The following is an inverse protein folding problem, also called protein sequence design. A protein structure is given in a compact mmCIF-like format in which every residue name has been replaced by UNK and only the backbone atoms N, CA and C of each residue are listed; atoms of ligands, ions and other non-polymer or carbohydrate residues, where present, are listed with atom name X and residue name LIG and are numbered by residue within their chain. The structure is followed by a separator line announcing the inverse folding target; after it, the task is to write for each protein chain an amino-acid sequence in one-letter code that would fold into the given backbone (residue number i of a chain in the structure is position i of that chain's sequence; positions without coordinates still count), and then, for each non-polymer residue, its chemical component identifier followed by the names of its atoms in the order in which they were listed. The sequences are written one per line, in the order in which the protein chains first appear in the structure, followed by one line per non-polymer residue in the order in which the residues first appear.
data_IF_943308754882
#
_entry.id   IF_943308754882
#
_cell.length_a   1.000
_cell.length_b   1.000
_cell.length_c   1.000
_cell.angle_alpha   90.00
_cell.angle_beta   90.00
_cell.angle_gamma   90.00
#
_symmetry.space_group_name_H-M   'P 1'
#
loop_
_entity.id
_entity.type
_entity.pdbx_description
1 polymer ?
#
# COMPACT_ATOMS: atom_id res chain seq x y z
N UNK A 1 16.78 88.03 -12.66
CA UNK A 1 17.14 87.11 -12.94
C UNK A 1 18.64 86.68 -13.20
N UNK A 2 19.35 86.56 -11.81
CA UNK A 2 20.11 85.68 -10.52
C UNK A 2 18.93 84.48 -10.03
N UNK A 3 18.58 85.44 -9.33
CA UNK A 3 17.16 84.62 -8.72
C UNK A 3 16.27 83.60 -8.99
N UNK A 4 16.24 84.16 -10.33
CA UNK A 4 15.16 83.18 -10.86
C UNK A 4 15.59 82.01 -11.70
N UNK A 5 17.04 82.03 -11.99
CA UNK A 5 17.76 80.98 -12.33
C UNK A 5 18.10 79.84 -11.07
N UNK A 6 17.57 80.39 -9.95
CA UNK A 6 18.12 79.46 -8.92
C UNK A 6 16.69 79.15 -8.28
N UNK A 7 15.57 79.63 -8.99
CA UNK A 7 14.80 78.64 -8.31
C UNK A 7 14.56 77.79 -9.44
N UNK A 8 14.73 77.99 -10.42
CA UNK A 8 14.85 77.12 -11.99
C UNK A 8 15.19 75.60 -11.58
N UNK A 9 16.65 75.97 -11.16
CA UNK A 9 17.65 74.89 -10.40
C UNK A 9 17.16 73.81 -9.69
N UNK A 10 16.47 74.61 -8.29
CA UNK A 10 16.02 73.93 -7.50
C UNK A 10 14.96 73.18 -7.60
N UNK A 11 14.02 73.79 -8.30
CA UNK A 11 12.67 73.12 -9.27
C UNK A 11 13.19 71.79 -9.59
N UNK A 12 14.49 71.58 -10.61
CA UNK A 12 14.59 70.36 -10.97
C UNK A 12 15.32 68.87 -10.13
N UNK A 13 15.93 69.65 -9.39
CA UNK A 13 16.97 68.97 -8.30
C UNK A 13 15.35 68.22 -7.69
N UNK A 14 14.17 68.63 -7.41
CA UNK A 14 12.95 68.34 -6.52
C UNK A 14 12.41 67.32 -7.24
N UNK A 15 12.44 67.57 -8.90
CA UNK A 15 11.57 66.60 -10.25
C UNK A 15 12.95 65.47 -10.02
N UNK A 16 13.83 65.96 -10.01
CA UNK A 16 14.89 64.39 -10.05
C UNK A 16 14.73 63.27 -8.81
N UNK A 17 14.69 64.15 -8.19
CA UNK A 17 15.26 63.41 -6.73
C UNK A 17 13.22 62.68 -6.46
N UNK A 18 11.84 63.24 -6.60
CA UNK A 18 10.80 62.74 -6.89
C UNK A 18 10.65 61.61 -7.63
N UNK A 19 11.06 61.56 -9.05
CA UNK A 19 11.72 60.59 -10.07
C UNK A 19 12.24 59.51 -9.55
N UNK A 20 13.31 59.75 -8.69
CA UNK A 20 14.40 58.77 -8.06
C UNK A 20 13.94 57.65 -7.10
N UNK A 21 13.16 58.63 -6.29
CA UNK A 21 12.52 57.90 -5.00
C UNK A 21 11.10 57.04 -5.89
N UNK A 22 10.47 57.70 -7.11
CA UNK A 22 9.22 56.52 -7.15
C UNK A 22 10.09 55.58 -8.21
N UNK A 23 11.09 55.73 -9.02
CA UNK A 23 11.82 54.57 -9.45
C UNK A 23 12.38 53.21 -8.30
N UNK A 24 12.73 53.84 -7.39
CA UNK A 24 13.85 53.12 -5.92
C UNK A 24 12.47 52.08 -5.68
N UNK A 25 11.22 52.73 -5.49
CA UNK A 25 9.61 52.20 -4.63
C UNK A 25 9.13 51.28 -5.96
N UNK A 26 9.48 51.72 -6.96
CA UNK A 26 8.82 50.61 -7.81
C UNK A 26 9.86 49.21 -7.80
N UNK A 27 11.03 49.47 -7.90
CA UNK A 27 11.88 48.38 -7.99
C UNK A 27 11.74 47.88 -6.71
N UNK A 28 11.91 48.16 -5.44
CA UNK A 28 11.48 47.67 -4.11
C UNK A 28 10.43 46.63 -4.57
N UNK A 29 9.21 47.03 -5.25
CA UNK A 29 7.96 46.55 -5.00
C UNK A 29 8.40 45.16 -5.82
N UNK A 30 8.85 45.61 -7.19
CA UNK A 30 9.14 44.03 -7.87
C UNK A 30 10.13 43.02 -6.65
N UNK A 31 10.64 43.47 -6.44
CA UNK A 31 11.81 42.43 -5.64
C UNK A 31 10.98 41.89 -4.51
N UNK A 32 9.94 42.61 -3.74
CA UNK A 32 9.35 42.21 -2.75
C UNK A 32 8.35 41.16 -3.12
N UNK A 33 7.54 41.39 -4.71
CA UNK A 33 6.43 40.31 -5.18
C UNK A 33 7.68 39.21 -5.45
N UNK A 34 8.57 38.91 -6.43
CA UNK A 34 9.58 38.20 -6.88
C UNK A 34 9.76 37.02 -5.10
N UNK A 35 9.95 37.89 -4.35
CA UNK A 35 10.28 36.95 -2.92
C UNK A 35 9.22 36.74 -2.67
N UNK A 36 7.23 37.50 -2.75
CA UNK A 36 6.31 36.64 -2.26
C UNK A 36 5.89 35.48 -3.27
N UNK A 37 6.47 35.49 -4.48
CA UNK A 37 6.20 33.98 -5.48
C UNK A 37 7.09 33.52 -5.31
N UNK A 38 8.11 33.19 -5.26
CA UNK A 38 9.32 32.08 -4.85
C UNK A 38 8.85 31.77 -3.29
N UNK A 39 8.23 32.29 -2.04
CA UNK A 39 8.04 31.76 -1.25
C UNK A 39 6.59 31.48 -1.22
N UNK A 40 5.67 31.73 -2.30
CA UNK A 40 4.51 30.68 -2.12
C UNK A 40 5.10 29.44 -3.19
N UNK A 41 5.72 29.54 -3.90
CA UNK A 41 6.24 28.28 -4.58
C UNK A 41 6.59 27.55 -3.68
N UNK A 42 7.80 28.00 -2.70
CA UNK A 42 8.23 27.28 -1.59
C UNK A 42 7.49 25.89 -0.75
N UNK A 43 6.82 27.13 -0.74
CA UNK A 43 5.47 26.43 0.59
C UNK A 43 4.89 25.61 -0.40
N UNK A 44 4.16 25.58 -2.18
CA UNK A 44 3.91 24.40 -1.96
C UNK A 44 4.12 23.49 -2.41
N UNK A 45 5.36 23.69 -2.88
CA UNK A 45 6.84 22.14 -2.95
C UNK A 45 6.78 21.54 -1.50
N UNK A 46 6.96 22.38 -0.38
CA UNK A 46 6.75 21.86 0.63
C UNK A 46 5.34 20.82 0.88
N UNK A 47 4.46 21.23 0.34
CA UNK A 47 2.74 20.91 0.82
C UNK A 47 3.17 19.09 -0.07
N UNK A 48 3.41 19.33 -1.31
CA UNK A 48 3.46 18.60 -2.66
C UNK A 48 4.60 17.44 -1.82
N UNK A 49 5.82 17.51 -1.22
CA UNK A 49 6.54 16.66 -0.88
C UNK A 49 6.08 16.01 0.89
N UNK A 50 4.94 16.76 1.63
CA UNK A 50 4.45 16.39 2.46
C UNK A 50 3.02 14.85 2.13
N UNK A 51 2.76 15.26 0.91
CA UNK A 51 1.33 14.94 0.25
C UNK A 51 1.90 13.58 -0.13
N UNK A 52 3.33 13.67 -0.53
CA UNK A 52 3.98 12.30 -1.16
C UNK A 52 4.71 11.68 -0.36
N UNK A 53 4.84 12.26 0.81
CA UNK A 53 5.52 11.24 2.28
C UNK A 53 4.01 10.84 2.38
N UNK A 54 3.21 10.93 2.86
CA UNK A 54 2.54 10.51 2.85
C UNK A 54 1.53 9.36 2.26
N UNK A 55 1.73 9.61 1.05
CA UNK A 55 1.40 8.66 0.15
C UNK A 55 1.98 7.58 0.07
N UNK A 56 3.70 7.53 0.20
CA UNK A 56 4.25 6.91 0.07
C UNK A 56 4.55 6.20 1.34
N UNK A 57 4.36 6.46 2.94
CA UNK A 57 3.95 5.87 3.88
C UNK A 57 2.61 4.64 3.92
N UNK A 58 1.98 5.21 3.30
CA UNK A 58 0.42 4.50 3.03
C UNK A 58 1.02 3.43 2.17
N UNK A 59 1.35 3.30 0.69
CA UNK A 59 1.56 2.48 0.21
C UNK A 59 2.61 1.40 0.67
N UNK A 60 3.92 1.80 1.79
CA UNK A 60 4.62 1.12 2.37
C UNK A 60 3.76 -0.09 3.01
N UNK A 61 2.60 0.53 4.18
CA UNK A 61 1.73 -0.09 5.12
C UNK A 61 0.69 -1.35 3.86
N UNK A 62 0.25 -1.01 2.95
CA UNK A 62 -0.30 -1.47 2.12
C UNK A 62 0.96 -2.76 1.08
N UNK A 63 1.81 -2.40 1.02
CA UNK A 63 3.11 -3.84 0.55
C UNK A 63 3.17 -5.13 1.83
N UNK A 64 3.43 -4.18 3.27
CA UNK A 64 3.37 -4.87 4.15
C UNK A 64 2.02 -5.81 4.32
N UNK A 65 0.97 -5.42 4.18
CA UNK A 65 -0.54 -6.34 4.46
C UNK A 65 -0.09 -7.49 3.02
N UNK A 66 0.15 -6.72 1.35
CA UNK A 66 0.02 -7.61 0.65
C UNK A 66 0.88 -9.08 1.01
N UNK A 67 2.49 -8.63 1.87
CA UNK A 67 3.22 -9.88 2.08
C UNK A 67 2.60 -10.80 2.74
N UNK A 68 2.38 -9.94 3.64
CA UNK A 68 1.38 -11.26 4.93
C UNK A 68 0.20 -11.77 4.53
N UNK A 69 -0.30 -11.46 3.13
CA UNK A 69 -1.64 -12.31 2.58
C UNK A 69 -1.06 -13.09 2.12
N UNK A 70 0.42 -13.22 1.27
CA UNK A 70 1.11 -13.63 0.34
C UNK A 70 1.41 -14.63 1.02
N UNK A 71 2.11 -14.57 2.19
CA UNK A 71 2.71 -15.48 2.77
C UNK A 71 1.73 -16.21 3.90
N UNK A 72 0.34 -15.99 4.27
CA UNK A 72 -0.54 -17.26 4.56
C UNK A 72 -1.20 -17.99 3.02
N UNK A 73 -1.67 -17.39 1.88
CA UNK A 73 -1.82 -18.10 0.98
C UNK A 73 -0.35 -19.28 0.67
N UNK A 74 0.87 -18.80 0.92
CA UNK A 74 1.54 -19.78 0.52
C UNK A 74 2.19 -20.90 1.42
N UNK A 75 2.13 -20.86 2.67
CA UNK A 75 1.35 -21.41 3.66
C UNK A 75 -0.15 -22.52 3.68
N UNK A 76 -0.93 -21.58 3.50
CA UNK A 76 -1.97 -22.70 3.21
C UNK A 76 -1.49 -23.73 2.07
N UNK A 77 -1.15 -23.33 0.88
CA UNK A 77 -0.64 -23.81 -0.19
C UNK A 77 0.35 -25.34 0.04
N UNK A 78 1.02 -24.75 0.43
CA UNK A 78 2.04 -25.53 1.30
C UNK A 78 1.40 -27.33 2.52
N UNK A 79 0.79 -26.51 3.04
CA UNK A 79 -0.26 -27.59 3.71
C UNK A 79 -1.48 -28.62 3.26
N UNK A 80 -1.93 -27.95 1.83
CA UNK A 80 -2.47 -28.85 0.73
C UNK A 80 -1.19 -29.47 0.40
N UNK A 81 -0.18 -29.30 -0.03
CA UNK A 81 0.48 -29.79 -1.03
C UNK A 81 1.11 -30.89 0.09
N UNK A 82 1.44 -30.44 1.01
CA UNK A 82 1.47 -31.99 2.13
C UNK A 82 0.77 -32.90 2.78
N UNK A 83 -0.22 -32.19 2.51
CA UNK A 83 -1.76 -33.10 2.41
C UNK A 83 -2.05 -34.23 1.53
N UNK A 84 -1.84 -35.19 1.24
CA UNK A 84 -1.66 -36.30 0.29
C UNK A 84 -3.43 -36.56 0.03
N UNK A 85 -3.84 -36.60 -0.67
CA UNK A 85 -5.34 -36.68 -0.89
C UNK A 85 -5.59 -38.12 -0.67
N UNK A 86 -4.78 -38.86 -0.57
CA UNK A 86 -5.17 -40.36 -0.14
C UNK A 86 -5.35 -40.44 1.30
N UNK A 87 -4.43 -39.87 1.77
CA UNK A 87 -4.24 -39.68 3.76
C UNK A 87 -5.52 -39.50 3.99
N UNK A 88 -6.45 -38.39 3.32
CA UNK A 88 -7.22 -37.86 3.83
C UNK A 88 -8.67 -38.26 3.72
N UNK A 89 -8.95 -38.88 2.65
CA UNK A 89 -9.70 -40.81 1.88
C UNK A 89 -9.26 -41.62 2.98
N UNK A 90 -8.34 -42.07 3.39
CA UNK A 90 -8.09 -42.84 4.24
C UNK A 90 -8.64 -42.66 5.68
N UNK A 91 -8.38 -41.55 6.42
CA UNK A 91 -8.49 -40.79 7.85
C UNK A 91 -10.46 -41.04 7.55
N UNK A 92 -11.06 -40.25 6.47
CA UNK A 92 -12.97 -40.42 6.24
C UNK A 92 -13.15 -41.92 6.55
N UNK A 93 -12.42 -42.49 5.81
CA UNK A 93 -12.53 -44.43 5.59
C UNK A 93 -12.65 -45.06 6.93
N UNK A 94 -11.42 -44.37 7.60
CA UNK A 94 -11.42 -45.17 8.93
C UNK A 94 -12.65 -44.80 9.67
N UNK A 95 -13.17 -43.44 9.95
CA UNK A 95 -14.20 -43.19 10.50
C UNK A 95 -15.51 -43.76 10.59
N UNK A 96 -15.84 -43.65 8.81
CA UNK A 96 -17.34 -44.38 8.73
C UNK A 96 -17.13 -45.85 8.89
N UNK A 97 -16.05 -46.82 8.87
CA UNK A 97 -15.65 -48.02 8.92
C UNK A 97 -16.17 -48.08 11.10
N UNK A 98 -15.31 -47.63 12.02
CA UNK A 98 -16.02 -47.07 13.29
C UNK A 98 -17.73 -46.81 13.10
N UNK A 99 -17.94 -46.23 12.00
CA UNK A 99 -19.68 -45.76 12.70
C UNK A 99 -20.48 -47.29 11.99
N UNK A 100 -19.74 -48.45 11.68
CA UNK A 100 -19.92 -49.57 10.91
C UNK A 100 -20.37 -49.72 9.58
N UNK A 101 -20.23 -48.61 8.63
CA UNK A 101 -20.15 -48.29 7.12
C UNK A 101 -19.28 -49.37 6.31
N UNK A 102 -20.43 -49.84 5.35
CA UNK A 102 -19.81 -51.03 4.80
C UNK A 102 -18.49 -50.92 3.21
N UNK A 103 -17.85 -51.55 2.71
CA UNK A 103 -17.38 -51.21 1.95
C UNK A 103 -17.47 -50.48 0.60
N UNK A 104 -18.74 -50.71 0.08
CA UNK A 104 -19.61 -50.46 -0.95
C UNK A 104 -20.03 -48.50 -0.98
N UNK A 105 -20.13 -48.30 1.22
CA UNK A 105 -19.89 -46.77 1.28
C UNK A 105 -18.91 -45.83 1.34
N UNK A 106 -17.61 -47.05 1.48
CA UNK A 106 -16.24 -46.57 1.28
C UNK A 106 -15.80 -46.10 -0.03
N UNK A 107 -16.01 -46.90 -0.64
CA UNK A 107 -15.79 -46.38 -2.65
C UNK A 107 -16.53 -45.38 -3.04
N UNK A 108 -17.63 -45.42 -2.56
CA UNK A 108 -18.68 -44.67 -2.65
C UNK A 108 -18.30 -42.74 -2.30
N UNK A 109 -18.50 -42.37 -0.92
CA UNK A 109 -18.37 -41.51 -0.29
C UNK A 109 -16.70 -40.99 -0.10
N UNK A 110 -15.82 -42.18 -0.06
CA UNK A 110 -14.23 -41.99 0.22
C UNK A 110 -13.30 -42.38 -1.33
N UNK A 111 -14.23 -43.04 -1.99
CA UNK A 111 -13.61 -42.82 -3.84
C UNK A 111 -12.38 -43.98 -3.49
N UNK A 112 -12.05 -44.93 -2.68
CA UNK A 112 -11.33 -45.97 -2.41
C UNK A 112 -11.34 -47.12 -3.58
N UNK A 113 -10.49 -47.51 -4.17
CA UNK A 113 -10.38 -48.99 -5.20
C UNK A 113 -11.35 -49.94 -3.84
N UNK A 114 -11.66 -51.15 -4.76
CA UNK A 114 -12.64 -52.22 -4.44
C UNK A 114 -12.20 -52.97 -3.59
N UNK A 115 -10.89 -53.26 -3.92
CA UNK A 115 -9.57 -53.49 -2.65
C UNK A 115 -9.66 -53.45 -1.99
N UNK A 116 -8.80 -52.39 -1.51
CA UNK A 116 -8.72 -50.94 -0.46
C UNK A 116 -9.25 -51.14 0.23
N UNK A 117 -11.00 -50.64 0.15
CA UNK A 117 -11.97 -50.79 0.72
C UNK A 117 -12.53 -52.11 1.59
N UNK A 118 -12.42 -53.15 0.91
CA UNK A 118 -12.39 -54.74 1.51
C UNK A 118 -11.51 -54.94 2.32
N UNK A 119 -10.23 -54.45 2.13
CA UNK A 119 -9.25 -54.66 3.11
C UNK A 119 -9.13 -53.24 4.29
N UNK A 120 -9.29 -52.57 4.15
CA UNK A 120 -9.50 -51.59 5.44
C UNK A 120 -10.88 -52.28 6.30
N UNK A 121 -11.92 -52.59 6.04
CA UNK A 121 -13.09 -53.30 6.39
C UNK A 121 -12.54 -54.57 7.45
N UNK A 122 -11.87 -55.31 6.87
CA UNK A 122 -11.65 -56.75 7.63
C UNK A 122 -10.56 -56.06 8.48
N UNK A 123 -9.29 -55.18 8.26
CA UNK A 123 -8.76 -55.49 9.07
C UNK A 123 -9.12 -54.63 10.39
N UNK A 124 -9.87 -53.46 10.35
CA UNK A 124 -10.79 -52.57 11.55
C UNK A 124 -11.28 -53.51 12.15
N UNK A 125 -12.33 -54.43 11.56
CA UNK A 125 -13.22 -55.25 12.19
C UNK A 125 -12.20 -56.92 13.05
N UNK A 126 -11.15 -56.89 12.88
CA UNK A 126 -10.49 -57.72 13.50
C UNK A 126 -9.66 -57.24 14.45
N UNK A 127 -9.51 -55.10 14.33
CA UNK A 127 -8.60 -55.00 15.63
C UNK A 127 -9.97 -55.01 16.91
N UNK A 128 -11.26 -54.88 16.54
CA UNK A 128 -12.44 -54.43 17.70
C UNK A 128 -12.98 -55.35 18.25
N UNK A 129 -12.02 -56.91 17.71
CA UNK A 129 -12.95 -58.55 17.88
C UNK A 129 -11.32 -58.90 19.34
N UNK A 130 -10.47 -57.93 18.90
CA UNK A 130 -9.68 -58.70 19.94
C UNK A 130 -9.46 -57.63 21.41
#
# INVERSE_FOLDING_TARGET
MTTDIGVMVLAAIVLIMGIALISLASKLKHYSRTLKEAEMVMQRMQGDIRALYAGAAGVGDLIGRIEQQARRVAERQHQLELKDPVSQSYEQAIKLIREGATAEVLISRCGLVRDEAELLVRMYRLEKTG
#
